data_IF_930332666650
#
_entry.id   IF_930332666650
#
_cell.length_a   1.000
_cell.length_b   1.000
_cell.length_c   1.000
_cell.angle_alpha   90.00
_cell.angle_beta   90.00
_cell.angle_gamma   90.00
#
_symmetry.space_group_name_H-M   'P 1'
#
loop_
_entity.id
_entity.type
_entity.pdbx_description
1 polymer ?
#
# COMPACT_ATOMS: atom_id res chain seq x y z
N UNK A 1 17.98 -6.69 -2.72
CA UNK A 1 17.20 -7.86 -2.72
C UNK A 1 15.77 -8.11 -2.59
N UNK A 2 14.85 -8.54 -3.04
CA UNK A 2 13.58 -8.40 -3.23
C UNK A 2 13.01 -8.68 -1.48
N UNK A 3 12.72 -7.44 -1.49
CA UNK A 3 11.86 -8.00 0.07
C UNK A 3 11.42 -9.18 0.65
N UNK A 4 11.19 -10.08 1.98
CA UNK A 4 10.96 -11.50 2.44
C UNK A 4 9.92 -11.11 3.37
N UNK A 5 9.41 -12.10 4.12
CA UNK A 5 8.51 -12.19 5.01
C UNK A 5 10.21 -12.23 6.15
N UNK A 6 9.92 -11.79 7.27
CA UNK A 6 11.12 -11.42 8.40
C UNK A 6 12.24 -10.44 8.20
N UNK A 7 12.47 -9.65 6.99
CA UNK A 7 12.91 -8.59 6.54
C UNK A 7 12.52 -7.67 7.31
N UNK A 8 12.90 -6.23 7.50
CA UNK A 8 12.74 -4.82 8.01
C UNK A 8 12.71 -4.22 7.04
N UNK A 9 11.07 -3.37 6.96
CA UNK A 9 11.13 -2.39 6.32
C UNK A 9 12.47 -1.45 6.04
N UNK A 10 13.10 -0.59 4.80
CA UNK A 10 13.59 0.21 4.67
C UNK A 10 13.77 1.56 4.72
N UNK A 11 14.47 2.42 5.86
CA UNK A 11 14.19 3.47 5.88
C UNK A 11 14.12 4.43 4.81
N UNK A 12 12.45 4.77 4.23
CA UNK A 12 12.21 5.50 3.16
C UNK A 12 11.87 6.50 3.41
N UNK A 13 11.41 7.58 3.27
CA UNK A 13 10.12 8.86 2.49
C UNK A 13 9.25 8.72 1.98
N UNK A 14 8.33 8.84 2.49
CA UNK A 14 7.40 9.07 1.46
C UNK A 14 6.38 10.19 1.75
N UNK A 15 5.26 10.43 1.26
CA UNK A 15 4.55 11.32 1.06
C UNK A 15 3.04 11.53 1.64
N UNK A 16 2.15 11.96 2.11
CA UNK A 16 0.75 11.94 2.68
C UNK A 16 0.53 13.52 2.69
N UNK A 17 -0.37 13.65 1.96
CA UNK A 17 -1.67 14.83 2.21
C UNK A 17 -2.68 14.78 2.98
N UNK A 18 -2.95 15.38 4.01
CA UNK A 18 -3.92 15.40 4.78
C UNK A 18 -3.81 17.16 5.07
N UNK A 19 -5.38 17.25 5.20
CA UNK A 19 -5.98 18.60 5.28
C UNK A 19 -5.66 19.56 4.29
N UNK A 20 -5.07 19.81 3.00
CA UNK A 20 -4.23 20.73 2.61
C UNK A 20 -2.80 20.88 2.30
N UNK A 21 -2.42 20.10 2.98
CA UNK A 21 -0.36 19.73 3.86
C UNK A 21 -0.12 18.61 3.35
N UNK A 22 0.82 18.65 2.43
CA UNK A 22 1.67 17.63 2.25
C UNK A 22 3.05 17.40 3.11
N UNK A 23 2.75 15.88 3.56
CA UNK A 23 3.96 15.47 4.79
C UNK A 23 4.79 14.65 3.99
N UNK A 24 6.18 14.81 4.37
CA UNK A 24 6.83 13.70 4.30
C UNK A 24 7.06 12.93 5.70
N UNK A 25 6.86 11.85 5.42
CA UNK A 25 6.98 10.74 6.01
C UNK A 25 8.06 9.08 6.63
N UNK A 26 8.72 9.25 7.15
CA UNK A 26 9.82 8.12 6.92
C UNK A 26 8.70 6.84 7.34
N UNK A 27 8.70 5.52 6.45
CA UNK A 27 8.06 4.61 6.87
C UNK A 27 8.47 3.77 7.98
N UNK A 28 9.49 3.81 8.18
CA UNK A 28 9.91 3.35 9.23
C UNK A 28 9.33 3.32 10.37
N UNK A 29 9.28 4.85 10.94
CA UNK A 29 8.95 6.13 11.86
C UNK A 29 7.20 5.63 11.96
N UNK A 30 6.74 5.90 10.94
CA UNK A 30 5.06 4.97 10.58
C UNK A 30 4.60 4.13 11.38
N UNK A 31 5.65 3.14 11.01
CA UNK A 31 5.24 1.64 11.45
C UNK A 31 5.63 1.52 12.85
N UNK A 32 6.38 2.07 13.13
CA UNK A 32 7.19 1.83 14.57
C UNK A 32 5.99 1.44 15.65
N UNK A 33 6.00 -0.24 16.23
CA UNK A 33 5.21 -0.38 17.16
C UNK A 33 4.15 -0.71 16.87
N UNK A 34 3.74 -0.92 15.95
CA UNK A 34 2.48 -1.19 15.33
C UNK A 34 2.17 -2.31 14.22
N UNK A 35 1.24 -3.04 14.09
CA UNK A 35 0.95 -4.12 13.51
C UNK A 35 0.06 -3.58 12.16
N UNK A 36 0.71 -3.76 11.00
CA UNK A 36 -0.42 -2.69 9.75
C UNK A 36 -0.49 -3.80 8.84
N UNK A 37 -1.43 -3.02 7.95
CA UNK A 37 -1.74 -4.05 6.71
C UNK A 37 -1.21 -2.90 5.97
N UNK A 38 -0.46 -3.46 4.74
CA UNK A 38 -0.02 -2.41 3.99
C UNK A 38 -0.27 -2.93 2.30
N UNK A 39 -1.06 -2.63 1.45
CA UNK A 39 -1.43 -2.85 0.27
C UNK A 39 -0.89 -2.36 -0.85
N UNK A 40 -0.22 -2.61 -2.12
CA UNK A 40 0.01 -1.79 -3.08
C UNK A 40 -0.19 -1.96 -4.12
N UNK A 41 -0.47 -1.51 -5.26
CA UNK A 41 -1.18 -1.75 -6.70
C UNK A 41 -0.25 -0.41 -7.73
N UNK A 42 -0.37 -0.33 -8.43
CA UNK A 42 0.25 -0.13 -10.20
C UNK A 42 -0.29 1.65 -10.09
N UNK A 43 -1.19 1.95 -9.78
CA UNK A 43 -2.10 3.26 -10.29
C UNK A 43 -3.12 3.61 -9.29
N UNK A 44 -3.23 4.60 -8.77
CA UNK A 44 -4.46 5.28 -8.28
C UNK A 44 -5.57 5.62 -10.01
N UNK A 45 -6.37 5.23 -9.39
CA UNK A 45 -7.66 5.36 -10.85
C UNK A 45 -7.72 4.42 -11.76
N UNK A 46 -7.15 3.67 -11.80
CA UNK A 46 -6.56 2.54 -12.66
C UNK A 46 -7.91 1.52 -12.37
N UNK A 47 -7.96 0.38 -13.63
CA UNK A 47 -9.19 0.03 -13.51
C UNK A 47 -9.29 -0.73 -12.25
N UNK A 48 -8.48 -2.33 -11.88
CA UNK A 48 -8.67 -2.90 -11.00
C UNK A 48 -8.23 -2.28 -9.60
N UNK A 49 -7.52 -1.54 -9.55
CA UNK A 49 -7.10 -0.68 -8.44
C UNK A 49 -8.16 0.02 -7.91
N UNK A 50 -9.46 0.75 -8.43
CA UNK A 50 -10.35 1.58 -8.46
C UNK A 50 -11.64 0.74 -7.96
N UNK A 51 -11.85 -0.62 -8.65
CA UNK A 51 -12.83 -1.18 -8.66
C UNK A 51 -13.10 -2.31 -7.85
N UNK A 52 -12.06 -2.79 -7.45
CA UNK A 52 -11.87 -4.18 -6.67
C UNK A 52 -11.11 -4.28 -5.41
N UNK A 53 -9.30 -3.55 -5.51
CA UNK A 53 -8.31 -3.79 -4.50
C UNK A 53 -8.98 -2.84 -3.38
N UNK A 54 -9.22 -1.64 -3.78
CA UNK A 54 -8.94 -0.74 -2.21
C UNK A 54 -10.88 -0.65 -1.97
N UNK A 55 -11.68 -1.07 -2.75
CA UNK A 55 -13.04 -0.94 -2.32
C UNK A 55 -13.00 -2.36 -1.31
N UNK A 56 -12.21 -3.27 -1.45
CA UNK A 56 -12.27 -3.93 -0.92
C UNK A 56 -11.94 -4.70 0.46
N UNK A 57 -10.63 -3.68 0.62
CA UNK A 57 -10.11 -3.23 2.13
C UNK A 57 -10.90 -1.72 2.46
N UNK A 58 -11.27 -1.33 2.11
CA UNK A 58 -12.63 -0.32 2.90
C UNK A 58 -13.48 -0.95 3.26
N UNK A 59 -14.13 -2.11 2.19
CA UNK A 59 -15.31 -2.69 3.60
C UNK A 59 -14.60 -4.05 4.20
N UNK A 60 -13.25 -4.20 4.42
CA UNK A 60 -13.08 -4.91 5.58
C UNK A 60 -12.33 -4.07 6.23
N UNK A 61 -12.50 -3.04 6.53
CA UNK A 61 -11.43 -2.13 7.74
C UNK A 61 -11.62 -2.45 8.71
N UNK A 62 -12.83 -2.26 9.56
CA UNK A 62 -13.75 -2.73 10.87
C UNK A 62 -13.11 -4.09 11.11
N UNK A 63 -12.91 -5.35 10.34
CA UNK A 63 -12.59 -6.68 10.51
C UNK A 63 -11.34 -6.86 10.72
N UNK A 64 -10.50 -6.17 10.09
CA UNK A 64 -8.94 -5.98 10.07
C UNK A 64 -8.58 -5.30 11.36
N UNK A 65 -9.16 -4.34 11.95
CA UNK A 65 -8.61 -3.44 13.14
C UNK A 65 -9.23 -4.41 14.82
N UNK A 66 -10.20 -4.95 14.10
CA UNK A 66 -11.03 -5.88 15.00
C UNK A 66 -9.90 -7.17 15.89
N UNK A 67 -9.03 -7.39 14.25
CA UNK A 67 -8.19 -8.74 14.59
C UNK A 67 -6.62 -8.40 14.96
N UNK A 68 -6.77 -7.14 15.30
CA UNK A 68 -5.42 -6.43 15.85
C UNK A 68 -4.71 -5.65 15.16
N UNK A 69 -5.25 -5.29 13.76
CA UNK A 69 -4.51 -4.26 13.11
C UNK A 69 -5.00 -2.91 13.47
N UNK A 70 -3.64 -2.25 13.29
CA UNK A 70 -3.51 -0.47 14.31
C UNK A 70 -3.19 0.31 13.30
N UNK A 71 -3.72 -0.23 11.88
CA UNK A 71 -3.44 0.65 10.47
C UNK A 71 -3.49 0.10 9.24
N UNK A 72 -3.90 0.61 8.21
CA UNK A 72 -4.06 0.08 6.83
C UNK A 72 -3.51 1.22 6.44
N UNK A 73 -2.45 0.78 5.17
CA UNK A 73 -1.87 1.89 4.42
C UNK A 73 -2.55 1.19 2.64
N UNK A 74 -2.66 2.08 1.84
CA UNK A 74 -2.53 2.01 0.63
C UNK A 74 -1.32 3.00 -0.13
N UNK A 75 -0.46 1.88 -1.13
CA UNK A 75 0.47 2.72 -1.46
C UNK A 75 0.42 2.93 -3.08
N UNK A 76 0.85 3.71 -3.75
CA UNK A 76 1.37 4.21 -5.45
C UNK A 76 2.33 5.17 -5.39
N UNK A 77 3.26 4.61 -6.64
CA UNK A 77 3.70 5.02 -7.30
C UNK A 77 2.81 6.38 -7.99
N UNK A 78 2.39 7.01 -7.49
CA UNK A 78 1.28 8.73 -7.43
C UNK A 78 1.72 9.63 -6.48
N UNK A 79 1.54 11.02 -6.94
CA UNK A 79 2.04 11.96 -5.83
C UNK A 79 0.64 12.06 -4.93
N UNK A 80 1.41 12.79 -3.71
CA UNK A 80 0.56 12.92 -3.15
C UNK A 80 -1.05 13.48 -3.06
N UNK A 81 -0.89 14.21 -3.72
CA UNK A 81 -2.52 14.85 -4.83
C UNK A 81 -3.07 13.91 -5.58
N UNK A 82 -2.96 13.37 -6.25
CA UNK A 82 -3.63 12.15 -6.97
C UNK A 82 -3.86 11.21 -5.27
N UNK A 83 -3.13 10.70 -4.90
CA UNK A 83 -3.84 9.63 -3.55
C UNK A 83 -4.53 10.25 -2.53
N UNK A 84 -4.66 11.55 -2.09
CA UNK A 84 -5.52 12.14 -1.66
C UNK A 84 -7.15 12.17 -2.38
N UNK A 85 -7.16 13.04 -4.00
CA UNK A 85 -8.20 12.74 -4.24
C UNK A 85 -8.65 11.18 -4.64
N UNK A 86 -7.91 10.30 -4.81
CA UNK A 86 -8.23 8.99 -4.82
C UNK A 86 -8.91 8.31 -3.97
N UNK A 87 -8.60 8.66 -2.71
CA UNK A 87 -8.79 8.30 -1.46
C UNK A 87 -10.24 9.12 -0.84
N UNK A 88 -10.30 10.30 -1.21
CA UNK A 88 -11.81 10.95 -1.36
C UNK A 88 -12.70 10.60 -2.13
N UNK A 89 -12.76 9.95 -3.60
CA UNK A 89 -13.49 9.75 -4.19
C UNK A 89 -14.06 8.09 -3.56
N UNK A 90 -13.23 7.26 -3.24
CA UNK A 90 -13.39 5.99 -2.35
C UNK A 90 -13.92 5.63 -0.88
N UNK A 91 -14.14 7.10 -0.88
CA UNK A 91 -14.50 7.11 0.66
C UNK A 91 -13.92 6.44 1.25
N UNK A 92 -12.59 6.87 1.74
CA UNK A 92 -11.20 5.75 2.78
C UNK A 92 -11.82 6.03 4.00
N UNK A 93 -12.28 7.43 4.10
CA UNK A 93 -11.60 8.74 4.97
C UNK A 93 -10.66 8.42 6.15
N UNK A 94 -10.64 8.19 7.02
CA UNK A 94 -9.23 7.98 8.09
C UNK A 94 -9.24 6.26 8.05
N UNK A 95 -9.89 5.09 7.81
CA UNK A 95 -10.02 3.84 7.91
C UNK A 95 -8.18 3.50 6.70
N UNK A 96 -8.55 4.03 6.14
CA UNK A 96 -7.32 3.94 5.06
C UNK A 96 -5.97 5.20 4.85
N UNK A 97 -4.91 4.90 5.63
CA UNK A 97 -4.14 5.94 4.94
C UNK A 97 -3.54 6.07 3.84
N UNK A 98 -3.88 6.97 2.28
CA UNK A 98 -3.18 6.77 1.99
C UNK A 98 -1.65 7.56 1.35
N UNK A 99 -0.79 6.57 1.07
CA UNK A 99 0.29 6.62 1.29
C UNK A 99 1.12 7.22 -0.49
N UNK A 100 1.76 8.43 -0.87
CA UNK A 100 2.15 8.28 -1.60
C UNK A 100 3.96 8.15 -2.07
N UNK A 101 4.74 7.41 -2.83
CA UNK A 101 5.76 7.13 -3.19
C UNK A 101 5.68 7.08 -4.64
N UNK A 102 5.67 8.40 -4.47
CA UNK A 102 5.79 9.26 -6.37
C UNK A 102 7.08 9.39 -6.91
N UNK A 103 8.13 9.21 -6.26
CA UNK A 103 8.88 8.89 -6.82
C UNK A 103 9.83 7.27 -6.94
N UNK A 104 8.79 6.25 -7.16
CA UNK A 104 9.52 5.05 -6.34
C UNK A 104 10.75 4.60 -5.95
N UNK A 105 10.61 5.47 -4.81
CA UNK A 105 12.03 5.32 -3.73
C UNK A 105 11.91 4.10 -2.60
N UNK A 106 10.45 3.93 -2.16
CA UNK A 106 10.29 3.02 -1.28
C UNK A 106 10.10 1.64 -2.16
N UNK A 107 9.56 1.85 -3.31
CA UNK A 107 8.92 0.77 -4.34
C UNK A 107 10.14 0.09 -4.79
N UNK A 108 11.12 0.77 -5.08
CA UNK A 108 12.81 0.26 -5.62
C UNK A 108 13.49 -0.44 -4.34
N UNK A 109 13.27 0.61 -3.27
CA UNK A 109 14.32 -0.31 -2.33
C UNK A 109 13.86 -1.66 -1.91
N UNK A 110 12.27 -1.67 -2.34
CA UNK A 110 11.64 -3.35 -1.56
C UNK A 110 12.27 -4.47 -2.74
N UNK A 111 12.28 -3.30 -4.11
CA UNK A 111 12.86 -4.40 -5.27
C UNK A 111 11.06 -5.13 -5.74
N UNK A 112 10.13 -4.39 -5.79
CA UNK A 112 8.75 -4.93 -5.96
C UNK A 112 7.70 -3.87 -7.18
N UNK A 113 9.22 -3.03 -8.37
CA UNK A 113 8.59 -2.06 -9.26
C UNK A 113 8.24 -3.17 -10.17
N UNK A 114 7.60 -2.08 -10.73
CA UNK A 114 7.21 -2.29 -12.52
C UNK A 114 7.36 -1.83 -13.65
N UNK A 115 8.03 -2.20 -14.57
CA UNK A 115 8.04 -1.42 -16.03
C UNK A 115 7.08 -1.06 -16.19
N UNK A 116 6.87 -0.36 -16.53
CA UNK A 116 5.02 -0.22 -17.64
C UNK A 116 5.30 1.10 -18.55
N UNK A 117 6.52 1.20 -19.19
CA UNK A 117 6.79 2.17 -20.39
C UNK A 117 5.80 1.74 -21.37
N UNK A 118 5.49 0.66 -21.67
CA UNK A 118 4.79 0.72 -23.12
C UNK A 118 3.48 0.72 -22.89
N UNK A 119 2.91 1.20 -21.86
CA UNK A 119 1.80 1.56 -21.62
C UNK A 119 2.02 3.21 -21.13
N UNK A 120 2.85 3.80 -21.37
CA UNK A 120 2.86 4.96 -21.02
C UNK A 120 3.28 5.53 -19.15
N UNK A 121 3.07 4.45 -18.68
CA UNK A 121 2.67 4.97 -17.40
C UNK A 121 4.30 4.51 -16.31
N UNK A 122 5.39 4.42 -17.20
CA UNK A 122 6.48 4.61 -16.10
C UNK A 122 6.62 3.33 -15.18
N UNK A 123 7.54 3.77 -14.37
CA UNK A 123 7.86 2.82 -13.28
C UNK A 123 6.60 3.22 -12.43
N UNK A 124 6.03 1.98 -12.09
CA UNK A 124 5.29 1.69 -10.75
C UNK A 124 4.90 0.34 -10.46
N UNK A 125 4.01 0.43 -9.01
CA UNK A 125 4.65 -0.61 -8.00
C UNK A 125 3.79 -1.67 -8.81
N UNK A 126 4.45 -3.06 -8.47
CA UNK A 126 3.54 -4.42 -8.51
C UNK A 126 2.34 -4.43 -7.59
N UNK A 127 1.50 -5.18 -7.92
CA UNK A 127 0.13 -5.53 -6.91
C UNK A 127 0.94 -6.78 -5.56
N UNK A 128 0.73 -5.80 -4.42
CA UNK A 128 0.65 -6.95 -3.59
C UNK A 128 0.08 -6.42 -1.79
N UNK A 129 0.29 -7.36 -1.03
CA UNK A 129 -0.22 -7.22 0.47
C UNK A 129 0.59 -7.54 1.30
N UNK A 130 1.34 -6.81 2.33
CA UNK A 130 1.72 -7.70 3.61
C UNK A 130 1.07 -6.79 4.96
N UNK A 131 1.46 -8.07 5.57
CA UNK A 131 0.85 -7.73 7.32
C UNK A 131 2.30 -7.01 7.56
N UNK A 132 2.61 -6.53 8.40
CA UNK A 132 3.86 -6.17 9.18
C UNK A 132 3.61 -5.73 10.52
N UNK A 133 4.68 -5.90 11.61
CA UNK A 133 4.47 -6.42 13.05
C UNK A 133 5.76 -5.40 13.27
N UNK A 134 5.90 -4.04 13.65
CA UNK A 134 7.14 -3.54 14.19
C UNK A 134 8.15 -3.32 13.07
N UNK A 135 7.96 -3.00 12.13
CA UNK A 135 8.42 -2.77 10.52
C UNK A 135 9.13 -4.22 10.48
N UNK A 136 8.76 -5.37 10.76
CA UNK A 136 9.15 -6.48 10.45
C UNK A 136 7.92 -7.28 9.80
N UNK A 137 8.45 -7.55 8.15
CA UNK A 137 7.59 -8.42 7.50
C UNK A 137 7.27 -9.66 8.15
N UNK A 138 5.39 -9.92 7.82
CA UNK A 138 4.97 -11.27 8.92
C UNK A 138 4.17 -11.92 7.57
N UNK A 139 4.01 -11.46 7.00
CA UNK A 139 3.11 -11.96 5.33
C UNK A 139 3.35 -11.24 4.19
N UNK A 140 3.53 -12.05 3.12
CA UNK A 140 4.10 -10.81 1.99
C UNK A 140 3.59 -11.90 0.59
N UNK A 141 2.54 -11.45 -0.42
CA UNK A 141 1.48 -11.52 -0.85
C UNK A 141 1.84 -10.97 -2.37
N UNK A 142 2.77 -11.35 -3.07
CA UNK A 142 3.01 -10.69 -4.21
C UNK A 142 1.75 -11.37 -5.54
N UNK A 143 1.13 -10.71 -6.23
CA UNK A 143 0.15 -10.52 -7.11
C UNK A 143 1.21 -11.26 -8.62
N UNK A 144 1.08 -12.28 -9.36
CA UNK A 144 1.64 -12.76 -10.46
C UNK A 144 1.27 -11.52 -11.82
N UNK A 145 1.36 -11.75 -12.32
CA UNK A 145 1.56 -10.10 -13.33
C UNK A 145 -0.09 -10.78 -14.23
N UNK A 146 -0.84 -9.07 -13.97
CA UNK A 146 -2.21 -9.16 -14.57
C UNK A 146 -3.23 -10.12 -13.12
N UNK A 147 -2.54 -10.52 -12.26
CA UNK A 147 -3.82 -11.38 -11.19
C UNK A 147 -3.69 -10.33 -10.06
N UNK A 148 -4.85 -11.03 -9.49
CA UNK A 148 -5.54 -10.19 -8.65
C UNK A 148 -6.20 -11.39 -7.16
N UNK A 149 -5.65 -12.57 -7.07
CA UNK A 149 -6.22 -13.53 -6.22
C UNK A 149 -5.49 -13.51 -4.82
N UNK A 150 -4.21 -12.83 -4.30
CA UNK A 150 -3.52 -13.20 -3.22
C UNK A 150 -3.18 -11.92 -2.25
N UNK A 151 -3.56 -10.68 -2.80
CA UNK A 151 -3.45 -9.63 -2.54
C UNK A 151 -5.02 -8.55 -1.75
N UNK A 152 -5.84 -9.28 -1.87
CA UNK A 152 -7.23 -8.85 -1.45
C UNK A 152 -7.32 -8.82 -0.53
N UNK A 153 -8.02 -8.06 0.22
CA UNK A 153 -8.47 -7.98 1.66
C UNK A 153 -9.18 -9.35 2.06
N UNK A 154 -9.86 -10.34 2.00
CA UNK A 154 -9.72 -11.64 2.41
C UNK A 154 -8.79 -12.34 2.54
N UNK A 155 -7.77 -12.69 1.76
CA UNK A 155 -6.86 -13.30 1.39
C UNK A 155 -6.11 -12.85 2.96
N UNK A 156 -5.99 -11.63 3.30
CA UNK A 156 -5.15 -11.15 3.94
C UNK A 156 -5.57 -11.18 5.53
N UNK A 157 -7.30 -11.07 5.71
CA UNK A 157 -7.76 -11.68 6.86
C UNK A 157 -7.36 -13.24 7.20
N UNK A 158 -7.64 -13.81 6.35
CA UNK A 158 -7.30 -15.12 6.40
C UNK A 158 -5.68 -15.46 6.91
N UNK A 159 -4.90 -14.73 6.71
CA UNK A 159 -3.61 -15.16 7.24
C UNK A 159 -3.28 -14.38 8.36
N UNK A 160 -3.73 -13.90 9.21
CA UNK A 160 -3.72 -12.59 10.55
C UNK A 160 -4.38 -13.57 11.38
#
# INVERSE_FOLDING_TARGET
>A
MTIQVGDKLPAIEVQHKTDGNVETINIVDLCKGKKIVLFALPGAFTPTCSASHLPGYVVASDELFTNGIDLIICLSVNDAHVMQAWGEQQNVDDRIMMIADGSAHFTKAIELEEDRDATGMGIRSQRYAMVINDNVVEVLNVEAPKQFEVSDAQTILASI
#
